data_IF_556611481237
#
_entry.id   IF_556611481237
#
_cell.length_a   1.000
_cell.length_b   1.000
_cell.length_c   1.000
_cell.angle_alpha   90.00
_cell.angle_beta   90.00
_cell.angle_gamma   90.00
#
_symmetry.space_group_name_H-M   'P 1'
#
loop_
_entity.id
_entity.type
_entity.pdbx_description
1 polymer ?
#
# COMPACT_ATOMS: atom_id res chain seq x y z
N UNK A 1 59.68 55.41 10.48
CA UNK A 1 60.10 54.40 12.07
C UNK A 1 58.63 54.41 11.93
N UNK A 2 58.15 52.93 12.34
CA UNK A 2 56.86 52.68 13.18
C UNK A 2 55.92 52.85 11.81
N UNK A 3 54.32 52.26 11.78
CA UNK A 3 54.10 50.24 12.58
C UNK A 3 52.98 50.23 11.79
N UNK A 4 52.80 48.76 11.97
CA UNK A 4 51.92 47.96 11.19
C UNK A 4 51.00 47.45 11.68
N UNK A 5 49.72 47.51 11.37
CA UNK A 5 48.55 46.62 12.15
C UNK A 5 48.51 45.34 12.31
N UNK A 6 48.46 44.88 13.32
CA UNK A 6 48.63 43.41 13.94
C UNK A 6 46.91 42.65 13.67
N UNK A 7 46.72 41.65 12.79
CA UNK A 7 45.49 41.21 12.35
C UNK A 7 44.94 39.82 13.41
N UNK A 8 44.22 39.95 14.28
CA UNK A 8 43.78 38.44 15.46
C UNK A 8 43.03 37.68 13.84
N UNK A 9 43.07 36.95 13.49
CA UNK A 9 42.45 35.79 13.17
C UNK A 9 42.24 34.17 14.03
N UNK A 10 41.41 34.55 14.80
CA UNK A 10 40.95 33.40 15.83
C UNK A 10 40.73 32.22 15.58
N UNK A 11 40.90 31.01 16.51
CA UNK A 11 40.21 29.85 16.56
C UNK A 11 39.67 29.05 15.14
N UNK A 12 40.41 28.18 14.55
CA UNK A 12 39.51 26.42 13.78
C UNK A 12 39.37 26.23 15.40
N UNK A 13 37.78 25.90 15.28
CA UNK A 13 37.12 24.98 16.08
C UNK A 13 36.48 23.63 15.62
N UNK A 14 37.14 22.56 15.56
CA UNK A 14 36.89 21.25 14.71
C UNK A 14 35.22 20.63 15.72
N UNK A 15 34.16 21.33 14.54
CA UNK A 15 32.76 20.83 15.45
C UNK A 15 32.85 19.31 14.61
N UNK A 16 33.42 17.97 15.12
CA UNK A 16 32.98 16.87 15.00
C UNK A 16 31.60 17.05 15.50
N UNK A 17 30.89 17.22 14.35
CA UNK A 17 29.11 16.63 14.68
C UNK A 17 28.68 15.00 14.45
N UNK A 18 28.86 14.56 15.89
CA UNK A 18 27.87 13.05 16.02
C UNK A 18 26.97 13.49 16.31
N UNK A 19 25.94 13.43 14.98
CA UNK A 19 24.83 13.13 14.78
C UNK A 19 24.27 12.47 15.91
N UNK A 20 23.58 12.78 17.03
CA UNK A 20 22.83 12.01 18.15
C UNK A 20 21.42 12.19 17.42
N UNK A 21 20.96 10.79 16.95
CA UNK A 21 19.71 10.19 16.81
C UNK A 21 18.66 11.11 18.20
N UNK A 22 18.07 11.76 17.35
CA UNK A 22 17.24 12.27 18.63
C UNK A 22 16.16 11.07 18.38
N UNK A 23 15.23 11.11 19.81
CA UNK A 23 14.38 10.22 20.15
C UNK A 23 13.24 10.17 19.16
N UNK A 24 12.64 11.63 19.05
CA UNK A 24 11.93 11.75 17.79
C UNK A 24 12.14 11.27 16.18
N UNK A 25 13.21 10.65 16.26
CA UNK A 25 13.42 10.30 15.07
C UNK A 25 12.96 8.79 14.55
N UNK A 26 13.11 7.82 16.06
CA UNK A 26 12.86 6.57 16.23
C UNK A 26 11.08 6.10 16.14
N UNK A 27 10.31 7.27 16.80
CA UNK A 27 9.45 7.69 16.58
C UNK A 27 8.74 7.51 15.12
N UNK A 28 8.90 8.07 14.16
CA UNK A 28 8.60 8.80 12.85
C UNK A 28 9.05 7.63 12.12
N UNK A 29 10.13 6.73 12.53
CA UNK A 29 10.54 5.89 11.66
C UNK A 29 9.47 4.49 12.03
N UNK A 30 9.04 4.16 13.19
CA UNK A 30 8.58 3.32 13.60
C UNK A 30 6.87 3.33 13.17
N UNK A 31 6.32 4.73 12.79
CA UNK A 31 4.96 5.24 12.06
C UNK A 31 5.33 4.98 10.46
N UNK A 32 6.37 4.37 9.50
CA UNK A 32 6.28 3.85 8.37
C UNK A 32 6.24 2.41 7.97
N UNK A 33 6.46 1.61 9.32
CA UNK A 33 6.46 0.29 9.67
C UNK A 33 5.00 -0.35 9.80
N UNK A 34 4.72 -1.42 8.78
CA UNK A 34 3.21 -2.32 9.14
C UNK A 34 3.71 -2.81 10.08
N UNK A 35 2.75 -3.39 11.23
CA UNK A 35 2.66 -3.94 12.63
C UNK A 35 3.29 -5.51 11.96
N UNK A 36 5.03 -5.61 12.26
CA UNK A 36 5.38 -7.06 12.56
C UNK A 36 4.83 -8.14 12.59
N UNK A 37 3.39 -8.20 13.36
CA UNK A 37 2.47 -9.45 13.68
C UNK A 37 1.71 -9.46 11.92
N UNK A 38 1.48 -8.70 11.32
CA UNK A 38 0.53 -8.77 9.97
C UNK A 38 1.85 -9.40 8.86
N UNK A 39 3.23 -8.90 9.40
CA UNK A 39 4.25 -9.39 7.89
C UNK A 39 4.27 -10.96 8.26
N UNK A 40 4.64 -11.33 9.65
CA UNK A 40 4.96 -12.19 10.26
C UNK A 40 3.04 -13.04 9.41
N UNK A 41 2.28 -12.74 9.79
CA UNK A 41 1.22 -13.98 9.27
C UNK A 41 0.92 -14.15 7.70
N UNK A 42 1.34 -12.95 7.21
CA UNK A 42 1.23 -12.78 5.64
C UNK A 42 2.66 -14.00 5.19
N UNK A 43 3.83 -13.83 5.41
CA UNK A 43 4.83 -14.41 5.05
C UNK A 43 4.68 -16.01 5.35
N UNK A 44 4.01 -16.53 6.74
CA UNK A 44 3.77 -17.47 7.03
C UNK A 44 2.54 -18.70 5.66
N UNK A 45 2.04 -18.10 5.31
CA UNK A 45 0.81 -18.39 4.39
C UNK A 45 1.45 -18.69 2.49
N UNK A 46 2.70 -18.69 2.66
CA UNK A 46 3.45 -18.78 1.33
C UNK A 46 5.01 -20.30 1.84
N UNK A 47 4.84 -20.59 3.50
CA UNK A 47 5.47 -21.28 4.23
C UNK A 47 4.74 -23.04 4.59
N UNK A 48 5.06 -24.13 4.57
CA UNK A 48 4.75 -25.20 5.63
C UNK A 48 4.15 -24.69 6.63
N UNK A 49 2.80 -25.37 7.00
CA UNK A 49 2.47 -25.55 8.92
C UNK A 49 3.38 -25.00 10.20
N UNK A 50 4.27 -26.31 9.86
CA UNK A 50 5.27 -26.16 10.89
C UNK A 50 6.39 -25.61 10.65
N UNK A 51 6.74 -24.46 9.53
CA UNK A 51 7.83 -23.48 9.34
C UNK A 51 8.18 -22.35 10.53
N UNK A 52 9.17 -22.36 10.64
CA UNK A 52 8.92 -21.25 11.53
C UNK A 52 10.13 -20.18 10.49
N UNK A 53 9.97 -18.68 11.51
CA UNK A 53 10.43 -17.68 10.71
C UNK A 53 11.10 -17.10 11.54
N UNK A 54 12.37 -17.02 11.43
CA UNK A 54 13.53 -15.70 12.21
C UNK A 54 12.77 -14.27 12.20
N UNK A 55 13.35 -13.66 13.68
CA UNK A 55 12.90 -12.52 13.78
C UNK A 55 13.83 -11.55 12.74
N UNK A 56 14.93 -11.58 12.55
CA UNK A 56 15.60 -11.10 11.70
C UNK A 56 14.77 -11.26 10.15
N UNK A 57 14.54 -12.20 10.08
CA UNK A 57 13.85 -12.35 8.61
C UNK A 57 12.57 -11.30 8.25
N UNK A 58 11.97 -11.62 9.41
CA UNK A 58 10.39 -10.32 9.30
C UNK A 58 11.49 -9.19 9.57
N UNK A 59 11.96 -8.47 10.45
CA UNK A 59 12.38 -7.42 10.54
C UNK A 59 12.91 -7.17 8.69
N UNK A 60 13.42 -7.68 8.35
CA UNK A 60 14.50 -7.41 6.57
C UNK A 60 13.18 -7.33 5.74
N UNK A 61 12.09 -8.33 5.80
CA UNK A 61 10.70 -8.28 5.06
C UNK A 61 9.98 -6.62 5.67
N UNK A 62 9.77 -6.52 6.58
CA UNK A 62 9.00 -5.45 7.48
C UNK A 62 9.68 -3.61 6.41
N UNK A 63 11.27 -3.80 6.45
CA UNK A 63 11.90 -2.36 5.78
C UNK A 63 11.64 -2.85 4.53
N UNK A 64 11.56 -4.00 3.59
CA UNK A 64 11.66 -4.23 2.08
C UNK A 64 9.67 -3.95 2.16
N UNK A 65 9.17 -4.00 2.65
CA UNK A 65 7.78 -3.95 2.69
C UNK A 65 7.09 -2.04 2.28
N UNK A 66 8.12 -1.40 3.62
CA UNK A 66 8.00 -0.51 3.59
C UNK A 66 8.64 0.41 2.24
N UNK A 67 10.08 -0.23 1.77
CA UNK A 67 10.48 0.47 0.58
C UNK A 67 9.96 0.26 -0.91
N UNK A 68 9.13 -1.32 -0.38
CA UNK A 68 7.98 -1.27 -2.22
C UNK A 68 6.72 -0.59 -2.01
N UNK A 69 6.30 -0.29 -0.58
CA UNK A 69 5.30 0.73 -0.84
C UNK A 69 6.03 2.34 -1.41
N UNK A 70 6.85 3.00 -0.72
CA UNK A 70 7.91 4.03 -1.45
C UNK A 70 7.60 3.95 -2.67
N UNK A 71 8.64 3.26 -3.09
CA UNK A 71 9.13 2.79 -4.78
C UNK A 71 7.68 2.59 -5.51
N UNK A 72 6.68 2.05 -5.41
CA UNK A 72 5.33 2.35 -6.39
C UNK A 72 4.55 3.52 -6.49
N UNK A 73 4.82 3.77 -5.15
CA UNK A 73 3.68 5.32 -4.73
C UNK A 73 4.75 6.45 -5.61
N UNK A 74 6.21 6.02 -5.33
CA UNK A 74 6.63 7.05 -6.53
C UNK A 74 6.63 7.14 -7.84
N UNK A 75 6.62 5.77 -8.26
CA UNK A 75 6.62 5.96 -9.91
C UNK A 75 5.25 6.23 -10.54
N UNK A 76 4.16 6.32 -9.07
CA UNK A 76 2.55 6.07 -9.33
C UNK A 76 2.73 7.75 -9.39
N UNK A 77 3.13 9.00 -8.60
CA UNK A 77 3.22 10.17 -8.22
C UNK A 77 3.71 10.28 -9.54
N UNK A 78 4.95 9.95 -9.94
CA UNK A 78 5.70 10.46 -11.09
C UNK A 78 4.67 10.69 -12.65
N UNK A 79 4.22 9.89 -12.42
CA UNK A 79 3.10 9.34 -13.81
C UNK A 79 2.16 10.75 -13.26
N UNK A 80 1.28 10.67 -12.16
CA UNK A 80 0.21 11.67 -12.10
C UNK A 80 0.38 13.00 -12.32
N UNK A 81 1.70 13.09 -12.02
CA UNK A 81 2.27 14.57 -12.00
C UNK A 81 2.67 15.07 -13.51
N UNK A 82 3.41 14.12 -14.18
CA UNK A 82 3.05 14.20 -15.53
C UNK A 82 1.83 14.44 -16.50
N UNK A 83 1.08 13.98 -15.87
CA UNK A 83 -0.35 14.48 -16.17
C UNK A 83 -1.03 15.46 -15.61
N UNK A 84 -0.15 16.50 -14.94
CA UNK A 84 -0.57 17.18 -14.26
C UNK A 84 -1.64 17.39 -13.89
N UNK A 85 -1.88 16.36 -12.71
CA UNK A 85 -2.53 15.78 -11.57
C UNK A 85 -2.13 15.74 -10.32
N UNK A 86 -2.76 16.25 -8.77
CA UNK A 86 -2.44 16.28 -7.95
C UNK A 86 -2.82 15.28 -7.36
N UNK A 87 -3.41 14.46 -7.57
CA UNK A 87 -4.09 12.96 -6.76
C UNK A 87 -3.48 11.98 -7.63
N UNK A 88 -3.11 10.76 -6.70
CA UNK A 88 -2.88 9.48 -7.52
C UNK A 88 -4.09 8.72 -7.60
N UNK A 89 -4.56 7.84 -8.65
CA UNK A 89 -5.97 7.19 -8.63
C UNK A 89 -4.65 5.74 -8.73
N UNK A 90 -5.90 4.73 -8.86
CA UNK A 90 -5.85 3.15 -8.84
C UNK A 90 -5.56 2.66 -10.07
N UNK A 91 -5.64 3.42 -11.36
CA UNK A 91 -4.76 3.19 -12.68
C UNK A 91 -3.36 3.52 -12.89
N UNK A 92 -3.17 4.71 -11.71
CA UNK A 92 -1.41 4.97 -11.49
C UNK A 92 -0.74 3.95 -11.15
N UNK A 93 -1.34 3.44 -9.76
CA UNK A 93 -0.57 2.54 -9.13
C UNK A 93 -0.79 1.37 -10.04
N UNK A 94 -1.73 0.73 -11.05
CA UNK A 94 -1.72 -0.38 -12.00
C UNK A 94 -0.70 -0.25 -13.29
N UNK A 95 -0.29 0.87 -14.05
CA UNK A 95 0.79 1.29 -14.41
C UNK A 95 1.84 0.93 -14.42
N UNK A 96 1.98 1.94 -12.77
CA UNK A 96 3.32 2.03 -12.34
C UNK A 96 4.16 -0.04 -12.05
N UNK A 97 3.21 -0.47 -11.48
CA UNK A 97 3.52 -2.04 -11.72
C UNK A 97 3.58 -2.53 -13.17
N UNK A 98 3.55 -2.37 -13.73
CA UNK A 98 2.87 -2.67 -15.04
C UNK A 98 4.51 -2.51 -15.61
N UNK A 99 4.99 -0.89 -15.85
CA UNK A 99 6.06 -0.66 -15.86
C UNK A 99 7.12 -1.35 -14.74
N UNK A 100 7.04 -1.55 -13.41
CA UNK A 100 8.31 -2.10 -13.15
C UNK A 100 8.06 -3.43 -13.23
N UNK A 101 7.41 -4.33 -14.14
CA UNK A 101 7.52 -5.17 -14.47
C UNK A 101 7.25 -6.41 -12.94
N UNK A 102 5.94 -6.10 -12.22
CA UNK A 102 5.35 -6.90 -11.55
C UNK A 102 3.81 -7.39 -12.39
N UNK A 103 4.08 -7.91 -13.26
CA UNK A 103 2.68 -8.35 -14.84
C UNK A 103 1.84 -9.20 -13.61
N UNK A 104 2.49 -10.03 -12.46
CA UNK A 104 1.57 -11.22 -12.25
C UNK A 104 0.48 -10.14 -11.09
N UNK A 105 0.48 -8.89 -10.97
CA UNK A 105 -0.67 -8.37 -9.82
C UNK A 105 -1.44 -8.04 -10.74
N UNK A 106 -1.29 -7.49 -12.23
CA UNK A 106 -2.26 -6.32 -13.09
C UNK A 106 -3.49 -7.18 -13.16
N UNK A 107 -3.32 -8.00 -13.58
CA UNK A 107 -5.27 -8.50 -13.45
C UNK A 107 -5.77 -8.51 -12.03
N UNK A 108 -5.30 -9.15 -11.09
CA UNK A 108 -5.93 -9.75 -9.78
C UNK A 108 -6.65 -7.83 -9.24
N UNK A 109 -5.27 -6.81 -9.73
CA UNK A 109 -5.69 -4.75 -9.16
C UNK A 109 -6.46 -4.48 -9.94
N UNK A 110 -6.63 -4.79 -11.25
CA UNK A 110 -7.60 -4.27 -11.92
C UNK A 110 -8.98 -4.75 -11.58
N UNK A 111 -9.09 -6.15 -11.05
CA UNK A 111 -10.55 -7.05 -10.72
C UNK A 111 -10.27 -6.33 -9.48
N UNK A 112 -9.72 -6.25 -8.55
CA UNK A 112 -9.93 -5.30 -7.68
C UNK A 112 -10.60 -3.84 -7.50
N UNK A 113 -10.45 -3.12 -8.39
CA UNK A 113 -10.55 -1.44 -8.85
C UNK A 113 -11.85 -1.35 -9.56
N UNK A 114 -12.35 -2.37 -9.59
CA UNK A 114 -13.43 -2.56 -10.91
C UNK A 114 -14.66 -2.91 -9.49
N UNK A 115 -14.65 -3.48 -8.71
CA UNK A 115 -15.44 -3.62 -7.63
C UNK A 115 -15.33 -2.78 -6.82
N UNK A 116 -14.34 -2.44 -6.33
CA UNK A 116 -14.24 -1.27 -5.32
C UNK A 116 -14.74 0.06 -5.67
N UNK A 117 -14.48 0.50 -7.11
CA UNK A 117 -15.63 1.51 -8.05
C UNK A 117 -16.97 1.13 -7.69
N UNK A 118 -17.69 -0.18 -8.21
CA UNK A 118 -18.81 -0.56 -7.47
C UNK A 118 -19.54 -0.43 -6.10
N UNK A 119 -18.41 -0.79 -5.59
CA UNK A 119 -19.08 -0.86 -4.34
C UNK A 119 -19.49 0.56 -3.49
N UNK A 120 -18.10 1.71 -3.88
CA UNK A 120 -17.99 3.39 -3.38
C UNK A 120 -18.74 4.05 -4.58
N UNK A 121 -19.47 3.55 -5.63
CA UNK A 121 -20.40 4.10 -6.35
C UNK A 121 -21.74 3.81 -5.52
N UNK A 122 -22.13 2.55 -5.41
CA UNK A 122 -23.33 2.59 -4.40
C UNK A 122 -23.70 3.19 -3.58
N UNK A 123 -22.71 3.98 -2.74
CA UNK A 123 -22.42 4.28 -1.34
C UNK A 123 -22.73 6.14 -1.63
N UNK A 124 -22.43 6.58 -2.97
CA UNK A 124 -22.88 7.88 -3.33
C UNK A 124 -24.24 8.18 -4.22
N UNK A 125 -24.71 6.84 -4.55
CA UNK A 125 -25.79 6.78 -5.32
C UNK A 125 -27.68 6.96 -4.59
N UNK A 126 -27.20 7.05 -3.60
CA UNK A 126 -28.49 7.18 -2.52
C UNK A 126 -28.86 8.23 -2.59
N UNK A 127 -28.21 9.69 -2.91
CA UNK A 127 -28.41 11.04 -2.27
C UNK A 127 -28.72 12.00 -3.15
N UNK A 128 -29.62 11.54 -4.11
CA UNK A 128 -29.78 12.48 -5.34
C UNK A 128 -30.55 11.53 -6.11
N UNK A 129 -31.75 10.79 -6.01
CA UNK A 129 -32.93 10.92 -6.24
C UNK A 129 -33.65 11.86 -5.50
N UNK A 130 -34.06 13.03 -6.64
CA UNK A 130 -35.25 13.74 -6.20
C UNK A 130 -36.68 13.68 -6.15
N UNK A 131 -37.62 13.24 -5.16
CA UNK A 131 -38.91 13.91 -5.37
C UNK A 131 -39.81 15.00 -4.42
N UNK A 132 -40.43 15.35 -5.22
CA UNK A 132 -41.62 16.29 -4.56
C UNK A 132 -42.57 15.82 -3.58
N UNK A 133 -43.25 16.43 -2.74
CA UNK A 133 -44.19 16.09 -1.62
C UNK A 133 -45.35 15.29 -2.90
N UNK A 134 -45.45 13.90 -2.20
CA UNK A 134 -46.73 12.99 -1.82
C UNK A 134 -47.03 12.25 -0.82
N UNK A 135 -47.64 12.46 0.74
CA UNK A 135 -47.99 11.87 1.48
C UNK A 135 -48.59 10.66 1.43
N UNK A 136 -47.79 9.52 1.32
CA UNK A 136 -49.24 8.61 2.39
C UNK A 136 -48.56 7.55 3.17
N UNK A 137 -49.16 6.93 4.03
CA UNK A 137 -48.92 5.60 5.11
C UNK A 137 -48.36 4.92 4.59
N UNK A 138 -47.63 3.53 5.60
CA UNK A 138 -48.50 2.23 6.15
C UNK A 138 -47.23 1.01 5.36
N UNK A 139 -46.70 0.41 6.77
CA UNK A 139 -46.35 -0.53 6.86
C UNK A 139 -45.02 -1.81 6.38
N UNK A 140 -44.33 -1.97 7.30
CA UNK A 140 -43.72 -3.19 7.24
C UNK A 140 -42.47 -3.76 6.54
N UNK A 141 -41.22 -3.54 7.63
CA UNK A 141 -40.44 -4.72 7.44
C UNK A 141 -38.69 -4.34 8.10
N UNK A 142 -38.70 -5.53 8.46
CA UNK A 142 -37.33 -5.44 9.81
C UNK A 142 -36.02 -5.12 8.74
N UNK A 143 -34.96 -4.55 9.56
CA UNK A 143 -33.62 -4.58 9.52
C UNK A 143 -33.64 -5.88 10.46
N UNK A 144 -32.44 -6.69 9.76
CA UNK A 144 -31.23 -7.53 10.29
C UNK A 144 -29.78 -7.42 9.45
N UNK A 145 -28.66 -7.63 9.91
CA UNK A 145 -27.72 -7.30 9.30
C UNK A 145 -27.08 -8.93 9.01
N UNK A 146 -25.91 -8.90 7.87
CA UNK A 146 -25.04 -10.31 7.65
C UNK A 146 -25.29 -10.86 6.97
N UNK A 147 -24.40 -10.36 5.64
CA UNK A 147 -23.96 -11.12 4.52
C UNK A 147 -22.58 -11.63 4.80
N UNK A 148 -22.93 -13.16 5.03
CA UNK A 148 -21.60 -14.09 5.20
C UNK A 148 -20.75 -13.87 3.99
N UNK A 149 -19.71 -14.14 3.82
CA UNK A 149 -18.88 -14.99 2.93
C UNK A 149 -18.78 -15.98 2.34
N UNK A 150 -19.23 -16.35 0.71
CA UNK A 150 -19.29 -17.56 0.22
C UNK A 150 -17.72 -17.08 -0.62
N UNK A 151 -16.85 -18.12 -0.16
CA UNK A 151 -15.64 -18.65 -1.02
C UNK A 151 -16.55 -19.82 -1.65
N UNK A 152 -16.55 -19.20 -2.95
CA UNK A 152 -16.92 -20.39 -3.68
C UNK A 152 -15.57 -21.13 -4.53
N UNK A 153 -15.17 -22.53 -3.47
CA UNK A 153 -14.33 -23.18 -3.95
C UNK A 153 -14.22 -24.10 -5.11
N UNK A 154 -14.01 -23.93 -6.35
CA UNK A 154 -13.80 -24.59 -7.41
C UNK A 154 -12.82 -24.96 -7.55
N UNK A 155 -11.88 -25.54 -7.03
CA UNK A 155 -10.22 -26.10 -8.08
C UNK A 155 -10.92 -27.05 -8.25
N UNK A 156 -10.72 -27.29 -9.93
CA UNK A 156 -10.83 -28.54 -10.40
C UNK A 156 -9.73 -28.94 -11.28
N UNK A 157 -9.08 -29.85 -10.59
CA UNK A 157 -8.40 -30.64 -11.03
C UNK A 157 -8.58 -31.15 -12.58
N UNK A 158 -7.70 -31.13 -13.38
CA UNK A 158 -7.66 -31.84 -15.09
C UNK A 158 -6.63 -31.50 -15.60
N UNK A 159 -5.62 -32.10 -15.30
CA UNK A 159 -4.48 -31.80 -16.39
C UNK A 159 -4.95 -33.40 -16.58
N UNK A 160 -5.59 -33.38 -17.84
CA UNK A 160 -5.27 -34.52 -19.00
C UNK A 160 -3.89 -34.94 -19.79
N UNK A 161 -3.65 -35.39 -19.49
CA UNK A 161 -2.40 -36.35 -20.43
C UNK A 161 -2.73 -37.41 -21.11
N UNK A 162 -3.17 -36.56 -22.47
CA UNK A 162 -3.87 -36.89 -23.82
C UNK A 162 -2.24 -37.92 -24.26
N UNK A 163 -2.21 -39.46 -24.32
CA UNK A 163 -1.61 -39.89 -25.05
C UNK A 163 -1.95 -40.10 -26.55
N UNK A 164 -0.55 -39.90 -27.52
CA UNK A 164 -1.10 -40.20 -29.34
C UNK A 164 0.24 -40.39 -29.37
N UNK A 165 0.30 -41.95 -29.68
CA UNK A 165 1.05 -42.63 -30.27
C UNK A 165 1.11 -42.49 -31.89
N UNK A 166 1.75 -42.57 -32.49
CA UNK A 166 2.67 -42.95 -33.65
C UNK A 166 3.69 -43.04 -33.83
#
# INVERSE_FOLDING_TARGET
MAEVPASPGGGCGSHESGGERSPQSNVREQDRYLPIANIGRIMKKGLPANAKIAKEAKDTVQECVSEFISFITSEASDKCQKEKRKTINGDDLVWSLTTLGFEDYIEPLKAYLIRYREMEGDTKGSSRAGDTSARNDIVGGQLSPTTQFVYDGSFSQGFDYGNSQM
#
